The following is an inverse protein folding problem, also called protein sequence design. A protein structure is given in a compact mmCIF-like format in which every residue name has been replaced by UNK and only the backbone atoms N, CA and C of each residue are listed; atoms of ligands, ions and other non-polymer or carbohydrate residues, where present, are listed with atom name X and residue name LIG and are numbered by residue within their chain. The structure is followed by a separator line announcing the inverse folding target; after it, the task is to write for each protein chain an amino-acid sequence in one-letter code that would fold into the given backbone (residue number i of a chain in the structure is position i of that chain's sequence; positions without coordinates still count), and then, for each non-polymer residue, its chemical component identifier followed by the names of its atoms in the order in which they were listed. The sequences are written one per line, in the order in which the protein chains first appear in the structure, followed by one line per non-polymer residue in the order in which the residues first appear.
data_IF_935205344978
#
_entry.id   IF_935205344978
#
_cell.length_a   1.000
_cell.length_b   1.000
_cell.length_c   1.000
_cell.angle_alpha   90.00
_cell.angle_beta   90.00
_cell.angle_gamma   90.00
#
_symmetry.space_group_name_H-M   'P 1'
#
loop_
_entity.id
_entity.type
_entity.pdbx_description
1 polymer ?
#
# COMPACT_ATOMS: atom_id res chain seq x y z
N UNK A 1 -5.44 3.39 -0.65
CA UNK A 1 -4.39 4.00 -0.95
C UNK A 1 -3.13 3.51 -0.06
N UNK A 2 -3.38 3.09 1.03
CA UNK A 2 -2.49 1.69 2.40
C UNK A 2 -2.00 1.09 1.74
N UNK A 3 -2.62 0.21 0.90
CA UNK A 3 -2.18 -0.97 0.36
C UNK A 3 -1.11 -0.95 -0.26
N UNK A 4 -0.90 0.01 -1.41
CA UNK A 4 0.15 -0.03 -2.46
C UNK A 4 1.83 -0.07 -1.45
N UNK A 5 1.41 1.06 -0.20
CA UNK A 5 2.65 1.49 0.51
C UNK A 5 3.15 0.50 1.51
N UNK A 6 1.77 -0.46 1.77
CA UNK A 6 2.56 -1.69 2.96
C UNK A 6 3.02 -2.71 1.58
N UNK A 7 2.85 -2.68 0.33
CA UNK A 7 3.14 -3.79 -0.60
C UNK A 7 4.62 -3.44 -0.90
N UNK A 8 5.32 -2.14 -0.93
CA UNK A 8 6.29 -1.26 -0.75
C UNK A 8 6.88 -1.55 0.32
N UNK A 9 6.98 -2.24 1.22
CA UNK A 9 7.45 -2.50 2.65
C UNK A 9 8.60 -3.79 2.18
N UNK A 10 10.03 -3.82 2.01
CA UNK A 10 10.81 -4.78 1.61
C UNK A 10 10.45 -5.93 2.90
N UNK A 11 10.19 -6.03 3.93
CA UNK A 11 10.14 -6.20 5.22
C UNK A 11 8.60 -7.37 5.40
N UNK A 12 8.20 -6.45 4.33
CA UNK A 12 6.63 -7.27 4.07
C UNK A 12 6.16 -7.86 3.19
N UNK A 13 6.78 -9.42 2.83
CA UNK A 13 7.15 -10.42 1.16
C UNK A 13 5.41 -10.46 1.29
N UNK A 14 3.98 -10.47 1.93
CA UNK A 14 2.89 -10.42 1.77
C UNK A 14 2.02 -9.65 2.33
N UNK A 15 0.96 -9.67 1.75
CA UNK A 15 -0.24 -8.23 2.37
C UNK A 15 -0.99 -8.89 2.58
N UNK A 16 -1.51 -9.30 3.85
CA UNK A 16 -3.05 -9.52 3.60
C UNK A 16 -4.34 -8.48 4.14
N UNK A 17 -5.14 -8.63 3.18
CA UNK A 17 -6.76 -7.48 3.47
C UNK A 17 -7.89 -8.07 3.11
N UNK A 18 -8.52 -8.16 3.59
CA UNK A 18 -10.07 -8.21 3.60
C UNK A 18 -10.99 -6.74 2.51
N UNK A 19 -12.05 -7.59 1.95
CA UNK A 19 -13.01 -6.86 1.71
C UNK A 19 -14.48 -7.25 1.24
N UNK A 20 -15.29 -6.59 1.81
CA UNK A 20 -16.87 -6.77 2.19
C UNK A 20 -17.65 -7.16 1.08
N UNK A 21 -16.90 -6.52 -0.05
CA UNK A 21 -17.68 -6.66 -1.30
C UNK A 21 -16.88 -6.82 -2.68
N UNK A 22 -17.28 -7.14 -4.11
CA UNK A 22 -16.65 -7.35 -4.97
C UNK A 22 -15.38 -6.29 -5.37
N UNK A 23 -16.45 -4.91 -5.08
CA UNK A 23 -15.63 -3.94 -6.07
C UNK A 23 -14.51 -3.37 -5.01
N UNK A 24 -14.68 -3.81 -3.70
CA UNK A 24 -13.50 -3.61 -2.67
C UNK A 24 -12.67 -4.05 -2.83
N UNK A 25 -12.45 -5.34 -3.90
CA UNK A 25 -11.89 -6.51 -3.80
C UNK A 25 -11.32 -5.78 -4.95
N UNK A 26 -11.32 -5.39 -5.67
CA UNK A 26 -10.85 -5.12 -7.23
C UNK A 26 -10.20 -3.92 -6.82
N UNK A 27 -10.73 -2.63 -6.30
CA UNK A 27 -10.33 -1.65 -5.73
C UNK A 27 -8.63 -1.60 -4.63
N UNK A 28 -8.87 -2.29 -3.94
CA UNK A 28 -7.85 -3.24 -3.25
C UNK A 28 -6.43 -4.32 -3.79
N UNK A 29 -6.86 -4.41 -5.09
CA UNK A 29 -6.45 -4.89 -6.06
C UNK A 29 -5.79 -4.09 -7.03
N UNK A 30 -6.78 -3.18 -7.37
CA UNK A 30 -5.81 -2.04 -8.47
C UNK A 30 -4.58 -1.25 -7.50
N UNK A 31 -4.66 -1.16 -6.27
CA UNK A 31 -3.55 -0.91 -5.64
C UNK A 31 -1.99 -0.91 -5.91
N UNK A 32 -1.82 -2.20 -6.55
CA UNK A 32 -0.35 -3.01 -7.15
C UNK A 32 -0.04 -1.71 -8.23
N UNK A 33 -1.16 -1.14 -9.16
CA UNK A 33 -0.61 0.13 -10.32
C UNK A 33 0.04 1.01 -9.41
N UNK A 34 0.05 1.37 -8.29
CA UNK A 34 1.00 2.72 -7.57
C UNK A 34 2.24 2.40 -6.90
N UNK A 35 2.10 0.69 -6.88
CA UNK A 35 3.57 0.56 -5.69
C UNK A 35 5.32 0.99 -6.65
N UNK A 36 4.89 1.31 -7.59
CA UNK A 36 6.26 1.89 -8.13
C UNK A 36 6.19 3.39 -8.17
N UNK A 37 4.86 3.86 -7.82
CA UNK A 37 5.00 5.30 -8.03
C UNK A 37 5.53 5.47 -6.13
N UNK A 38 5.84 4.61 -5.17
CA UNK A 38 6.25 4.89 -4.33
C UNK A 38 7.68 5.06 -3.90
N UNK A 39 8.22 6.48 -4.21
CA UNK A 39 9.96 6.53 -4.31
C UNK A 39 10.22 6.65 -2.86
N UNK A 40 11.55 6.91 -2.62
CA UNK A 40 11.93 6.60 -1.27
C UNK A 40 11.72 7.97 -0.87
N UNK A 41 11.54 8.87 -1.60
CA UNK A 41 11.12 10.55 -0.67
C UNK A 41 9.40 9.97 -0.37
N UNK A 42 8.48 9.69 -1.33
CA UNK A 42 7.05 9.97 -0.70
C UNK A 42 7.00 8.66 0.39
N UNK A 43 7.85 7.89 0.50
CA UNK A 43 8.05 6.71 1.24
C UNK A 43 8.10 7.49 2.68
N UNK A 44 9.26 8.23 2.69
CA UNK A 44 10.08 9.24 3.74
C UNK A 44 8.99 10.19 4.46
N UNK A 45 8.03 11.19 3.43
CA UNK A 45 6.82 11.81 3.53
C UNK A 45 5.82 11.34 4.33
N UNK A 46 5.85 9.94 4.04
CA UNK A 46 4.41 8.96 4.63
C UNK A 46 4.91 8.75 6.07
N UNK A 47 6.05 8.07 6.02
CA UNK A 47 6.64 7.72 7.54
C UNK A 47 6.74 9.08 8.76
N UNK A 48 6.93 10.32 7.56
CA UNK A 48 6.79 11.53 9.08
C UNK A 48 5.58 11.99 9.21
N UNK A 49 4.26 11.68 8.40
CA UNK A 49 3.58 11.33 8.52
C UNK A 49 2.61 10.88 9.70
N UNK A 50 2.54 9.69 9.73
CA UNK A 50 2.26 8.69 10.65
C UNK A 50 3.26 8.17 11.56
N UNK A 51 2.86 8.75 12.65
CA UNK A 51 3.48 8.73 13.95
C UNK A 51 2.96 7.23 14.12
N UNK A 52 4.44 6.46 14.57
CA UNK A 52 3.99 5.14 14.73
C UNK A 52 5.48 4.91 15.60
#
# INVERSE_FOLDING_TARGET
MSIAWCVSNPNAPTVMFDARSMNQLDENLEAIRYVDKITPEIKARIDAAVDY
#
